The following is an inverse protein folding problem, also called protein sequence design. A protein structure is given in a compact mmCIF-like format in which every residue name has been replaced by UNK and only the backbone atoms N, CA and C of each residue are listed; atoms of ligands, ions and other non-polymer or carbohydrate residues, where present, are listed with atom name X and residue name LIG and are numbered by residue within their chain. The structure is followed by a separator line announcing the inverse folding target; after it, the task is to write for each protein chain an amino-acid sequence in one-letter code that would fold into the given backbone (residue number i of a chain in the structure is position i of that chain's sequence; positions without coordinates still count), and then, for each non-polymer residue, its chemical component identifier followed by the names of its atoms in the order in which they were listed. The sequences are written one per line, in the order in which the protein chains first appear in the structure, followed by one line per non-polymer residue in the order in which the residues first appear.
data_IF_530333342240
#
_entry.id   IF_530333342240
#
_cell.length_a   1.000
_cell.length_b   1.000
_cell.length_c   1.000
_cell.angle_alpha   90.00
_cell.angle_beta   90.00
_cell.angle_gamma   90.00
#
_symmetry.space_group_name_H-M   'P 1'
#
loop_
_entity.id
_entity.type
_entity.pdbx_description
1 polymer ?
#
# COMPACT_ATOMS: atom_id res chain seq x y z
N UNK A 1 -84.69 -4.67 5.43
CA UNK A 1 -84.69 -5.95 4.45
C UNK A 1 -83.17 -6.72 4.49
N UNK A 2 -83.88 -7.93 4.82
CA UNK A 2 -83.03 -9.57 4.91
C UNK A 2 -81.41 -9.36 4.68
N UNK A 3 -80.84 -10.64 5.55
CA UNK A 3 -80.02 -11.23 5.44
C UNK A 3 -78.56 -10.43 5.48
N UNK A 4 -77.31 -10.93 6.11
CA UNK A 4 -75.78 -10.64 6.60
C UNK A 4 -74.91 -11.91 6.05
N UNK A 5 -73.58 -11.70 5.96
CA UNK A 5 -72.26 -12.52 5.87
C UNK A 5 -71.84 -12.65 5.11
N UNK A 6 -70.74 -12.89 4.93
CA UNK A 6 -68.76 -12.44 5.98
C UNK A 6 -67.93 -11.90 5.51
N UNK A 7 -66.98 -12.15 5.96
CA UNK A 7 -65.24 -12.46 5.97
C UNK A 7 -64.19 -11.95 4.61
N UNK A 8 -63.53 -11.22 5.14
CA UNK A 8 -62.36 -11.51 5.39
C UNK A 8 -61.19 -10.41 5.77
N UNK A 9 -60.62 -10.60 6.88
CA UNK A 9 -59.61 -9.87 7.37
C UNK A 9 -58.39 -10.22 6.50
N UNK A 10 -57.48 -8.88 6.42
CA UNK A 10 -56.05 -8.89 5.93
C UNK A 10 -55.72 -8.02 6.53
N UNK A 11 -54.75 -7.89 7.43
CA UNK A 11 -54.05 -7.02 8.54
C UNK A 11 -53.05 -6.56 7.67
N UNK A 12 -52.23 -5.42 7.51
CA UNK A 12 -50.71 -5.26 7.49
C UNK A 12 -50.41 -4.89 9.03
N UNK A 13 -49.44 -5.75 8.90
CA UNK A 13 -48.55 -5.46 10.02
C UNK A 13 -46.86 -5.14 9.89
N UNK A 14 -46.34 -4.40 10.59
CA UNK A 14 -45.13 -4.53 10.94
C UNK A 14 -44.46 -3.29 9.99
N UNK A 15 -43.82 -2.61 10.94
CA UNK A 15 -42.56 -1.97 10.78
C UNK A 15 -41.85 -1.51 12.26
N UNK A 16 -40.83 -2.75 12.27
CA UNK A 16 -40.11 -3.08 13.92
C UNK A 16 -38.70 -2.19 13.31
N UNK A 17 -38.47 -1.29 13.45
CA UNK A 17 -36.95 0.02 13.03
C UNK A 17 -36.03 -1.16 14.76
N UNK A 18 -35.31 -1.65 13.85
CA UNK A 18 -33.68 -1.90 14.78
C UNK A 18 -32.60 -1.09 14.09
N UNK A 19 -32.39 -0.19 15.03
CA UNK A 19 -31.41 0.88 15.08
C UNK A 19 -30.13 0.11 15.24
N UNK A 20 -29.38 0.11 14.52
CA UNK A 20 -28.12 -0.52 14.54
C UNK A 20 -27.57 0.98 14.84
N UNK A 21 -27.05 1.10 16.07
CA UNK A 21 -25.71 2.28 16.46
C UNK A 21 -24.73 1.37 15.52
N UNK A 22 -24.19 2.24 14.50
CA UNK A 22 -22.96 2.04 13.56
C UNK A 22 -21.99 2.72 14.64
N UNK A 23 -21.37 1.74 15.58
CA UNK A 23 -20.20 2.33 15.90
C UNK A 23 -18.90 2.46 14.96
N UNK A 24 -18.39 3.80 14.78
CA UNK A 24 -17.45 3.67 13.62
C UNK A 24 -16.22 3.22 14.48
N UNK A 25 -16.54 1.83 14.54
CA UNK A 25 -15.17 1.73 14.29
C UNK A 25 -13.97 1.68 13.42
N UNK A 26 -13.25 2.40 13.68
CA UNK A 26 -11.91 2.92 12.84
C UNK A 26 -11.58 2.02 12.54
N UNK A 27 -11.16 1.01 11.85
CA UNK A 27 -10.60 -0.28 11.42
C UNK A 27 -9.36 0.08 11.25
N UNK A 28 -8.16 -0.03 11.47
CA UNK A 28 -7.26 0.63 11.21
C UNK A 28 -6.82 -0.70 10.23
N UNK A 29 -6.98 -0.55 9.28
CA UNK A 29 -6.32 -1.39 8.40
C UNK A 29 -4.87 -1.51 8.75
N UNK A 30 -4.82 -3.00 8.74
CA UNK A 30 -3.35 -3.33 8.98
C UNK A 30 -2.86 -4.59 7.76
N UNK A 31 -1.57 -4.43 7.62
CA UNK A 31 -0.44 -5.54 6.53
C UNK A 31 -0.32 -6.60 7.92
N UNK A 32 -0.97 -7.71 7.40
CA UNK A 32 -0.10 -8.61 8.18
C UNK A 32 0.34 -10.11 7.02
N UNK A 33 1.32 -10.69 7.07
CA UNK A 33 1.81 -11.46 6.65
C UNK A 33 2.52 -12.78 7.34
N UNK A 34 1.89 -13.84 6.80
CA UNK A 34 2.44 -15.23 7.24
C UNK A 34 4.31 -15.73 7.19
N UNK A 35 4.86 -15.03 6.88
CA UNK A 35 6.26 -14.69 6.72
C UNK A 35 6.99 -13.69 7.55
N UNK A 36 8.12 -14.40 7.68
CA UNK A 36 9.13 -13.04 8.27
C UNK A 36 10.03 -12.71 7.01
N UNK A 37 9.97 -11.98 6.57
CA UNK A 37 10.27 -11.14 5.17
C UNK A 37 10.37 -9.57 5.23
N UNK A 38 11.55 -8.95 4.29
CA UNK A 38 11.18 -7.82 4.08
C UNK A 38 11.56 -7.46 2.14
N UNK A 39 11.16 -6.63 1.55
CA UNK A 39 9.56 -6.06 1.77
C UNK A 39 8.80 -7.74 2.05
N UNK A 40 7.72 -7.67 2.50
CA UNK A 40 6.71 -8.84 2.83
C UNK A 40 6.20 -8.51 1.03
N UNK A 41 6.08 -10.29 1.11
CA UNK A 41 5.93 -10.59 -0.36
C UNK A 41 4.72 -10.18 -1.01
N UNK A 42 4.48 -9.48 -2.13
CA UNK A 42 3.23 -9.36 -2.45
C UNK A 42 2.52 -7.44 -2.19
N UNK A 43 3.18 -7.40 -1.14
CA UNK A 43 3.34 -5.85 -0.51
C UNK A 43 3.37 -4.21 -1.45
N UNK A 44 2.39 -4.08 -1.61
CA UNK A 44 2.30 -2.67 -2.12
C UNK A 44 2.27 -1.43 -1.12
N UNK A 45 3.07 -0.60 -1.91
CA UNK A 45 3.64 0.83 -0.74
C UNK A 45 3.11 1.85 -2.05
N UNK A 46 2.28 2.74 -1.08
CA UNK A 46 1.58 4.25 -1.44
C UNK A 46 2.40 5.47 -0.86
N UNK A 47 2.06 7.02 -1.18
CA UNK A 47 2.56 7.92 -0.65
C UNK A 47 1.30 7.87 0.99
N UNK A 48 1.70 8.02 1.83
CA UNK A 48 0.73 8.26 2.94
C UNK A 48 0.14 9.29 3.51
N UNK A 49 0.99 10.45 2.59
CA UNK A 49 -0.28 12.28 2.80
C UNK A 49 -0.20 12.72 1.89
N UNK A 50 -1.24 13.59 1.41
CA UNK A 50 -1.32 14.41 0.33
C UNK A 50 -0.28 15.41 0.01
N UNK A 51 0.68 15.38 1.19
CA UNK A 51 1.97 16.53 0.69
C UNK A 51 2.90 15.74 0.06
N UNK A 52 2.86 13.95 0.09
CA UNK A 52 3.83 13.10 -0.17
C UNK A 52 3.49 12.33 -1.52
N UNK A 53 2.04 13.25 -2.61
CA UNK A 53 1.71 12.71 -3.76
C UNK A 53 2.60 13.14 -4.72
N UNK A 54 3.22 14.29 -4.12
CA UNK A 54 4.24 15.10 -5.91
C UNK A 54 5.32 15.03 -5.41
N UNK A 55 6.36 14.64 -6.50
CA UNK A 55 7.63 15.18 -6.25
C UNK A 55 8.10 16.35 -7.38
N UNK A 56 8.45 16.91 -7.26
CA UNK A 56 8.97 18.19 -7.72
C UNK A 56 11.12 18.02 -8.30
N UNK A 57 11.34 18.61 -9.45
CA UNK A 57 12.71 18.26 -9.90
C UNK A 57 13.36 20.00 -9.72
N UNK A 58 14.01 20.45 -8.37
CA UNK A 58 14.32 21.75 -8.86
C UNK A 58 13.44 22.93 -9.10
N UNK A 59 13.90 23.87 -10.10
CA UNK A 59 12.77 24.83 -10.96
C UNK A 59 12.64 24.59 -12.01
N UNK A 60 12.25 22.73 -12.33
CA UNK A 60 11.58 22.61 -13.31
C UNK A 60 10.24 22.59 -13.45
N UNK A 61 9.66 22.73 -14.63
CA UNK A 61 8.23 22.13 -15.06
C UNK A 61 7.96 21.25 -14.69
N UNK A 62 8.61 19.90 -14.48
CA UNK A 62 8.48 18.50 -14.43
C UNK A 62 8.51 18.13 -13.07
N UNK A 63 7.24 16.95 -13.26
CA UNK A 63 6.50 16.92 -12.05
C UNK A 63 6.52 15.29 -11.69
N UNK A 64 6.20 14.65 -10.61
CA UNK A 64 5.45 13.13 -11.13
C UNK A 64 4.91 13.03 -9.95
N UNK A 65 3.72 12.21 -9.92
CA UNK A 65 2.48 12.09 -9.00
C UNK A 65 2.00 10.31 -8.73
N UNK A 66 1.25 9.95 -7.61
CA UNK A 66 0.84 8.67 -8.05
C UNK A 66 1.74 7.59 -8.27
N UNK A 67 2.85 7.73 -7.61
CA UNK A 67 4.05 6.22 -6.88
C UNK A 67 3.06 5.23 -6.58
N UNK A 68 2.96 4.50 -7.12
CA UNK A 68 2.38 3.08 -6.63
C UNK A 68 3.08 2.07 -6.57
N UNK A 69 4.02 1.72 -5.85
CA UNK A 69 4.83 0.04 -6.16
C UNK A 69 4.44 -1.29 -5.60
N UNK A 70 4.24 -2.10 -6.71
CA UNK A 70 2.93 -3.39 -6.30
C UNK A 70 3.91 -4.53 -6.03
N UNK A 71 3.67 -5.88 -5.36
CA UNK A 71 3.95 -6.68 -5.70
C UNK A 71 5.54 -7.29 -5.51
N UNK A 72 5.97 -6.49 -4.80
CA UNK A 72 7.38 -6.91 -3.60
C UNK A 72 7.24 -8.15 -3.20
N UNK A 73 9.20 -8.56 -3.98
CA UNK A 73 9.44 -9.75 -3.25
C UNK A 73 10.33 -9.88 -2.07
N UNK A 74 10.12 -10.57 -1.19
CA UNK A 74 10.67 -10.44 -0.18
C UNK A 74 11.73 -11.17 0.16
N UNK A 75 13.20 -10.54 1.09
CA UNK A 75 13.92 -11.30 1.13
C UNK A 75 14.00 -11.74 2.69
N UNK A 76 14.65 -12.64 2.75
CA UNK A 76 14.80 -13.30 3.92
C UNK A 76 15.89 -12.55 4.72
N UNK A 77 15.26 -12.15 5.94
CA UNK A 77 16.10 -11.40 6.90
C UNK A 77 17.00 -12.76 7.98
N UNK A 78 18.81 -12.13 8.04
CA UNK A 78 19.57 -12.77 8.00
C UNK A 78 19.56 -13.10 9.48
N UNK A 79 19.87 -14.62 10.28
CA UNK A 79 20.56 -14.49 11.60
C UNK A 79 21.75 -14.38 11.73
N UNK A 80 22.35 -13.88 12.74
CA UNK A 80 22.24 -13.00 14.03
C UNK A 80 21.36 -11.68 13.15
N UNK A 81 20.85 -10.98 14.22
CA UNK A 81 20.48 -9.24 13.67
C UNK A 81 21.91 -8.87 13.68
N UNK A 82 22.07 -7.87 13.32
CA UNK A 82 22.73 -6.71 13.71
C UNK A 82 23.84 -5.97 12.54
N UNK A 83 24.00 -6.92 11.68
CA UNK A 83 24.76 -7.17 10.49
C UNK A 83 23.74 -6.43 9.13
N UNK A 84 24.49 -5.81 8.70
CA UNK A 84 23.66 -5.10 7.10
C UNK A 84 23.60 -6.00 6.17
N UNK A 85 22.45 -6.12 5.61
CA UNK A 85 22.39 -7.25 4.66
C UNK A 85 21.82 -6.41 3.09
N UNK A 86 21.83 -7.02 1.67
CA UNK A 86 21.39 -6.65 0.73
C UNK A 86 20.12 -6.87 0.30
N UNK A 87 19.01 -6.90 -0.09
CA UNK A 87 18.00 -7.63 -0.77
C UNK A 87 17.34 -6.95 -2.32
N UNK A 88 17.59 -7.98 -3.21
CA UNK A 88 16.86 -7.60 -4.66
C UNK A 88 15.53 -7.89 -4.18
N UNK A 89 14.77 -6.89 -4.77
CA UNK A 89 13.50 -6.90 -4.23
C UNK A 89 12.73 -6.39 -5.53
N UNK A 90 12.00 -6.97 -6.21
CA UNK A 90 11.39 -7.12 -7.28
C UNK A 90 9.65 -6.17 -7.00
N UNK A 91 9.80 -5.22 -8.16
CA UNK A 91 8.22 -4.04 -8.15
C UNK A 91 7.81 -3.95 -9.48
N UNK A 92 6.67 -4.00 -9.26
CA UNK A 92 5.96 -3.33 -10.98
C UNK A 92 5.69 -1.72 -9.63
N UNK A 93 6.21 -0.76 -10.72
CA UNK A 93 6.55 0.38 -10.24
C UNK A 93 5.51 1.27 -11.24
N UNK A 94 4.46 2.12 -11.10
CA UNK A 94 3.26 2.84 -11.63
C UNK A 94 3.98 4.59 -11.47
N UNK A 95 3.95 5.32 -12.10
CA UNK A 95 3.81 6.50 -11.89
C UNK A 95 3.25 7.53 -13.12
N UNK A 96 2.66 8.91 -12.80
CA UNK A 96 2.62 9.80 -13.80
C UNK A 96 3.50 10.92 -13.92
N UNK A 97 3.80 11.66 -15.25
CA UNK A 97 4.42 12.32 -15.24
C UNK A 97 4.12 13.62 -15.77
N UNK A 98 4.78 14.78 -15.43
CA UNK A 98 4.53 15.94 -16.24
C UNK A 98 5.55 16.57 -16.14
N UNK A 99 5.39 17.78 -17.76
CA UNK A 99 7.10 18.48 -17.98
C UNK A 99 5.74 19.68 -18.01
N UNK A 100 4.83 19.91 -18.09
CA UNK A 100 4.51 21.50 -18.03
C UNK A 100 3.85 22.17 -16.83
N UNK A 101 4.28 21.77 -15.41
CA UNK A 101 3.97 21.87 -14.39
C UNK A 101 2.72 21.72 -14.05
N UNK A 102 2.09 20.24 -14.33
CA UNK A 102 1.21 19.28 -14.00
C UNK A 102 0.05 19.56 -14.69
N UNK A 103 -0.22 20.40 -15.54
CA UNK A 103 -1.41 20.48 -16.84
C UNK A 103 -1.60 19.16 -17.43
N UNK A 104 -0.41 18.70 -18.40
CA UNK A 104 -0.96 17.39 -18.63
C UNK A 104 0.18 16.23 -17.74
N UNK A 105 -0.69 14.95 -18.03
CA UNK A 105 -0.18 13.99 -17.11
C UNK A 105 0.12 12.80 -18.25
N UNK A 106 1.19 11.76 -18.16
CA UNK A 106 1.65 10.72 -18.97
C UNK A 106 1.90 9.60 -17.80
N UNK A 107 0.85 9.01 -18.24
CA UNK A 107 1.39 7.58 -17.54
C UNK A 107 2.50 6.57 -18.08
N UNK A 108 3.32 5.88 -16.22
CA UNK A 108 4.21 5.58 -16.71
C UNK A 108 4.47 3.83 -16.18
N UNK A 109 4.67 2.78 -16.80
CA UNK A 109 4.49 1.65 -16.06
C UNK A 109 5.78 1.15 -16.15
N UNK A 110 6.20 -0.14 -15.11
CA UNK A 110 7.36 -0.88 -15.30
C UNK A 110 7.47 -1.62 -14.48
N UNK A 111 7.13 -3.08 -14.81
CA UNK A 111 7.13 -4.23 -14.10
C UNK A 111 8.51 -4.95 -13.53
N UNK A 112 8.67 -5.93 -12.63
CA UNK A 112 9.67 -6.57 -12.51
C UNK A 112 11.20 -5.48 -11.92
N UNK A 113 10.56 -4.67 -11.78
CA UNK A 113 11.75 -3.59 -11.46
C UNK A 113 12.49 -3.96 -10.43
N UNK A 114 13.86 -3.94 -10.10
CA UNK A 114 14.72 -4.47 -9.33
C UNK A 114 15.09 -3.10 -8.84
N UNK A 115 14.89 -3.54 -7.30
CA UNK A 115 15.18 -2.13 -6.05
C UNK A 115 16.13 -3.12 -5.13
N UNK A 116 16.98 -2.20 -5.42
CA UNK A 116 18.08 -2.93 -4.06
C UNK A 116 18.22 -1.99 -2.78
N UNK A 117 17.77 -2.90 -1.95
CA UNK A 117 17.40 -2.72 -0.51
C UNK A 117 18.77 -3.20 0.51
N UNK A 118 19.09 -1.81 1.64
CA UNK A 118 19.69 -2.49 2.67
C UNK A 118 18.51 -2.81 3.69
N UNK A 119 19.63 -3.53 4.80
CA UNK A 119 18.50 -3.86 5.62
C UNK A 119 19.18 -3.91 6.78
N UNK A 120 18.98 -3.65 7.86
CA UNK A 120 20.03 -4.04 8.96
C UNK A 120 18.81 -4.35 10.90
N UNK A 121 18.39 -5.51 10.71
CA UNK A 121 17.63 -5.85 12.11
C UNK A 121 18.26 -5.84 13.10
N UNK A 122 17.70 -4.92 14.27
CA UNK A 122 17.81 -5.20 15.78
C UNK A 122 17.69 -6.17 16.32
N UNK A 123 18.34 -6.61 17.25
CA UNK A 123 18.10 -7.83 18.66
C UNK A 123 16.44 -7.45 18.63
N UNK A 124 15.58 -8.17 18.53
CA UNK A 124 13.93 -8.36 18.84
C UNK A 124 13.52 -8.06 20.46
N UNK A 125 12.67 -6.84 20.75
CA UNK A 125 12.49 -6.46 22.05
C UNK A 125 10.95 -7.16 22.28
N UNK A 126 11.05 -8.48 23.10
CA UNK A 126 9.74 -9.02 23.27
C UNK A 126 9.00 -9.90 21.75
N UNK A 127 8.02 -9.31 20.94
CA UNK A 127 7.71 -10.09 19.80
C UNK A 127 7.82 -8.95 18.53
N UNK A 128 8.43 -7.60 19.31
CA UNK A 128 8.86 -6.77 17.98
C UNK A 128 10.28 -6.46 17.54
N UNK A 129 10.20 -6.73 16.07
CA UNK A 129 11.51 -6.69 15.72
C UNK A 129 11.53 -5.46 14.81
N UNK A 130 12.90 -4.42 14.66
CA UNK A 130 12.76 -3.34 13.79
C UNK A 130 13.88 -3.63 13.24
N UNK A 131 13.84 -3.26 11.51
CA UNK A 131 14.57 -2.94 10.64
C UNK A 131 15.08 -2.09 10.19
N UNK A 132 16.07 -1.45 10.54
CA UNK A 132 16.47 0.02 9.70
C UNK A 132 17.02 -0.38 8.16
N UNK A 133 16.21 0.40 7.33
CA UNK A 133 15.88 0.28 5.45
C UNK A 133 16.54 1.30 4.99
N UNK A 134 17.06 0.64 3.90
CA UNK A 134 17.58 1.96 2.70
C UNK A 134 17.48 1.76 1.41
N UNK A 135 16.82 2.40 0.62
CA UNK A 135 16.96 1.89 -0.83
C UNK A 135 17.94 2.44 -1.43
N UNK A 136 18.66 1.55 -1.92
CA UNK A 136 20.39 2.15 -2.71
C UNK A 136 20.15 1.81 -4.29
N UNK A 137 19.06 1.29 -5.05
CA UNK A 137 18.87 1.48 -6.25
C UNK A 137 17.58 0.80 -6.67
N UNK A 138 17.45 2.06 -8.29
CA UNK A 138 16.45 1.42 -8.82
C UNK A 138 16.57 2.45 -10.10
N UNK A 139 16.43 1.61 -10.95
CA UNK A 139 16.33 2.85 -12.27
C UNK A 139 15.24 2.33 -13.46
N UNK A 140 14.47 3.11 -14.09
CA UNK A 140 13.59 3.32 -14.84
C UNK A 140 14.16 3.83 -16.41
N UNK A 141 13.98 3.10 -17.20
CA UNK A 141 14.10 4.00 -18.43
C UNK A 141 13.03 4.20 -18.90
N UNK A 142 12.45 5.28 -19.87
CA UNK A 142 11.86 5.24 -20.94
C UNK A 142 10.44 5.68 -20.42
N UNK A 143 10.78 6.60 -19.05
CA UNK A 143 9.24 6.95 -18.30
C UNK A 143 8.66 7.89 -19.14
N UNK A 144 7.40 7.59 -19.16
CA UNK A 144 6.61 8.50 -20.44
C UNK A 144 6.94 8.66 -22.04
N UNK A 145 8.33 8.57 -21.93
CA UNK A 145 8.89 8.54 -23.66
C UNK A 145 10.18 8.05 -23.79
N UNK A 146 10.58 7.32 -24.49
CA UNK A 146 12.30 7.28 -24.59
C UNK A 146 13.00 8.15 -24.12
N UNK A 147 14.33 8.06 -23.97
CA UNK A 147 15.16 8.55 -23.46
C UNK A 147 14.55 9.56 -21.85
N UNK A 148 13.25 9.46 -21.60
CA UNK A 148 13.20 10.10 -20.15
C UNK A 148 13.68 8.89 -19.41
N UNK A 149 14.50 9.10 -18.46
CA UNK A 149 14.60 8.20 -17.45
C UNK A 149 14.61 8.50 -16.02
N UNK A 150 13.79 7.86 -14.80
CA UNK A 150 14.02 8.06 -13.69
C UNK A 150 14.71 7.07 -12.91
N UNK A 151 15.55 7.45 -11.58
CA UNK A 151 16.52 6.33 -10.86
C UNK A 151 16.41 6.94 -9.15
N UNK A 152 16.73 6.18 -8.30
CA UNK A 152 16.64 6.78 -6.96
C UNK A 152 17.87 7.70 -7.02
N UNK A 153 18.30 8.63 -6.27
CA UNK A 153 19.29 9.59 -5.88
C UNK A 153 20.21 9.07 -5.51
N UNK A 154 21.37 9.37 -5.95
CA UNK A 154 22.82 8.70 -5.90
C UNK A 154 23.59 9.66 -4.67
N UNK A 155 23.02 10.82 -4.33
CA UNK A 155 23.53 11.81 -3.58
C UNK A 155 22.60 12.00 -2.15
N UNK A 156 21.24 11.61 -2.43
CA UNK A 156 20.18 11.88 -0.83
C UNK A 156 20.37 10.19 -0.47
N UNK A 157 20.37 10.10 0.35
CA UNK A 157 20.01 8.46 1.21
C UNK A 157 17.89 8.52 1.12
N UNK A 158 17.94 7.44 0.93
CA UNK A 158 16.55 7.06 0.80
C UNK A 158 16.03 6.06 1.82
N UNK A 159 15.99 6.99 3.30
CA UNK A 159 16.03 5.77 4.74
C UNK A 159 14.41 5.25 4.02
N UNK A 160 14.24 4.04 5.44
CA UNK A 160 13.43 3.42 5.76
C UNK A 160 13.35 2.81 6.89
N UNK A 161 12.23 1.85 7.32
CA UNK A 161 11.95 1.20 8.42
C UNK A 161 11.19 0.48 7.92
N UNK A 162 11.46 -1.04 8.89
CA UNK A 162 10.16 -2.06 8.87
C UNK A 162 10.12 -2.15 10.18
N UNK A 163 8.52 -2.05 10.96
CA UNK A 163 8.48 -3.21 11.87
C UNK A 163 7.92 -4.36 11.73
N UNK A 164 8.42 -5.76 12.30
CA UNK A 164 7.84 -7.03 12.17
C UNK A 164 7.50 -7.18 13.98
N UNK A 165 5.67 -7.11 14.20
CA UNK A 165 5.42 -7.59 15.38
C UNK A 165 4.79 -9.21 15.34
N UNK A 166 5.66 -10.40 15.68
CA UNK A 166 4.87 -11.49 16.05
C UNK A 166 3.91 -11.59 16.76
N UNK A 167 2.96 -11.89 15.88
CA UNK A 167 1.02 -12.05 16.84
C UNK A 167 0.73 -13.16 16.78
N UNK A 168 2.11 -14.69 16.72
CA UNK A 168 1.44 -15.78 17.29
C UNK A 168 0.95 -16.41 15.61
N UNK A 169 1.28 -17.75 15.36
CA UNK A 169 0.84 -18.66 14.60
C UNK A 169 1.82 -18.51 13.01
N UNK A 170 2.80 -17.81 13.44
CA UNK A 170 3.84 -17.77 12.05
C UNK A 170 3.20 -16.45 11.74
N UNK A 171 2.48 -15.82 12.35
CA UNK A 171 1.82 -14.42 11.47
C UNK A 171 2.60 -13.10 12.23
N UNK A 172 3.14 -11.53 11.63
CA UNK A 172 3.80 -10.78 11.59
C UNK A 172 2.61 -9.60 11.57
N UNK A 173 1.98 -8.97 12.16
CA UNK A 173 1.84 -7.41 12.09
C UNK A 173 3.01 -6.68 11.21
N UNK A 174 3.10 -6.00 10.14
CA UNK A 174 4.16 -5.04 9.62
C UNK A 174 3.65 -3.36 9.36
N UNK A 175 4.31 -3.13 10.20
CA UNK A 175 4.51 -1.26 9.76
C UNK A 175 5.86 -1.36 8.54
N UNK A 176 5.66 -0.75 7.84
CA UNK A 176 6.89 -0.67 6.64
C UNK A 176 6.51 0.85 6.01
N UNK A 177 8.17 1.51 6.06
CA UNK A 177 7.49 2.79 4.82
C UNK A 177 9.39 3.41 4.28
N UNK A 178 9.49 3.56 3.71
CA UNK A 178 10.44 4.07 2.65
C UNK A 178 10.20 5.60 2.47
N UNK A 179 11.17 6.76 2.78
CA UNK A 179 11.27 8.53 2.37
C UNK A 179 12.20 8.15 0.94
N UNK A 180 11.38 7.84 -0.43
CA UNK A 180 12.51 7.75 -1.34
C UNK A 180 12.57 9.33 -2.17
N UNK A 181 14.08 9.36 -2.23
CA UNK A 181 14.59 10.49 -3.25
C UNK A 181 14.80 9.68 -4.65
N UNK A 182 14.56 10.64 -5.46
CA UNK A 182 14.32 10.38 -6.82
C UNK A 182 15.23 11.65 -7.82
N UNK A 183 16.02 11.14 -9.01
CA UNK A 183 16.38 12.09 -9.96
C UNK A 183 15.60 11.44 -11.34
N UNK A 184 15.45 12.36 -12.05
CA UNK A 184 14.96 12.21 -13.45
C UNK A 184 16.24 12.68 -14.60
N UNK A 185 16.40 12.35 -15.38
CA UNK A 185 16.96 12.66 -17.13
C UNK A 185 16.03 13.04 -18.00
N UNK A 186 16.27 13.85 -19.15
CA UNK A 186 15.17 14.06 -19.71
C UNK A 186 16.04 13.89 -21.46
N UNK A 187 17.25 13.68 -21.33
CA UNK A 187 18.01 13.80 -22.53
C UNK A 187 18.91 12.04 -22.07
N UNK A 188 18.31 10.87 -22.13
CA UNK A 188 18.68 9.45 -21.79
C UNK A 188 19.88 9.37 -21.24
N UNK A 189 20.04 10.26 -20.02
CA UNK A 189 20.83 9.87 -19.14
C UNK A 189 22.13 10.62 -19.05
N UNK A 190 22.27 11.32 -19.56
CA UNK A 190 23.29 12.30 -19.89
C UNK A 190 23.10 13.38 -18.99
N UNK A 191 22.15 14.34 -18.52
CA UNK A 191 22.48 14.86 -16.93
C UNK A 191 21.31 14.50 -15.96
N UNK A 192 20.75 14.41 -15.20
CA UNK A 192 19.77 14.33 -14.11
C UNK A 192 19.89 15.06 -13.15
N UNK A 193 18.54 15.91 -13.00
CA UNK A 193 17.91 16.66 -11.76
C UNK A 193 17.40 16.02 -10.72
N UNK A 194 17.76 16.47 -9.57
CA UNK A 194 17.71 16.33 -8.15
C UNK A 194 16.05 16.25 -7.84
N UNK A 195 15.24 15.25 -7.12
CA UNK A 195 14.30 16.14 -6.76
C UNK A 195 14.43 17.01 -5.42
N UNK A 196 13.92 17.99 -5.48
CA UNK A 196 13.84 18.78 -4.48
C UNK A 196 13.04 18.47 -3.29
N UNK A 197 12.13 17.45 -3.01
CA UNK A 197 11.41 16.81 -1.79
C UNK A 197 11.41 15.26 -1.75
N UNK A 198 11.19 14.35 -0.95
CA UNK A 198 11.14 13.20 -0.79
C UNK A 198 9.46 12.56 -0.95
N UNK A 199 8.99 11.54 -1.26
CA UNK A 199 7.92 10.77 -1.16
C UNK A 199 7.59 9.96 -0.14
N UNK A 200 7.39 9.71 1.09
CA UNK A 200 6.93 9.04 2.22
C UNK A 200 6.26 7.79 1.57
N UNK A 201 6.72 6.68 0.93
CA UNK A 201 5.79 5.26 0.53
C UNK A 201 5.80 4.61 1.80
N UNK A 202 4.18 4.72 2.44
CA UNK A 202 4.37 3.63 3.24
C UNK A 202 3.39 2.28 2.95
N UNK A 203 3.54 1.02 3.51
CA UNK A 203 3.07 -0.28 3.08
C UNK A 203 1.37 -0.07 2.52
N UNK A 204 1.22 -0.12 1.86
CA UNK A 204 -0.63 -0.31 1.97
C UNK A 204 -1.12 -1.35 2.70
N UNK A 205 -2.36 -1.21 3.64
CA UNK A 205 -2.97 -2.32 4.47
C UNK A 205 -3.40 -3.04 3.30
N UNK A 206 -3.75 -4.47 3.55
CA UNK A 206 -4.71 -5.22 3.61
C UNK A 206 -6.07 -5.08 3.28
N UNK A 207 -6.67 -4.40 1.65
CA UNK A 207 -7.98 -4.12 1.74
C UNK A 207 -8.97 -5.00 3.06
N UNK A 208 -9.64 -4.33 3.36
CA UNK A 208 -10.13 -5.13 4.81
C UNK A 208 -11.55 -5.80 4.06
N UNK A 209 -11.05 -6.17 2.70
CA UNK A 209 -12.49 -7.28 1.65
C UNK A 209 -12.54 -8.86 2.38
N UNK A 210 -11.69 -9.18 3.44
CA UNK A 210 -11.66 -10.49 3.57
C UNK A 210 -12.97 -10.08 5.17
N UNK A 211 -12.68 -9.00 5.60
CA UNK A 211 -13.77 -8.83 6.74
C UNK A 211 -14.98 -8.82 6.13
N UNK A 212 -15.42 -7.91 5.22
CA UNK A 212 -16.68 -7.80 4.48
C UNK A 212 -17.06 -9.12 3.78
N UNK A 213 -16.29 -10.38 3.46
CA UNK A 213 -16.91 -11.12 2.68
C UNK A 213 -17.21 -12.22 4.10
N UNK A 214 -16.72 -11.98 5.18
CA UNK A 214 -17.11 -12.50 6.78
C UNK A 214 -18.57 -12.00 7.09
N UNK A 215 -18.35 -10.43 7.08
CA UNK A 215 -19.99 -9.91 7.32
C UNK A 215 -21.26 -10.25 6.37
N UNK A 216 -20.35 -10.74 4.83
CA UNK A 216 -21.46 -10.45 3.69
C UNK A 216 -22.19 -12.30 4.06
N UNK A 217 -21.32 -13.17 4.22
CA UNK A 217 -22.00 -14.94 4.82
C UNK A 217 -22.87 -14.76 6.07
N UNK A 218 -22.31 -13.99 6.74
CA UNK A 218 -23.32 -14.10 8.35
C UNK A 218 -24.77 -12.94 7.76
N UNK A 219 -25.04 -12.31 6.98
CA UNK A 219 -25.79 -11.74 6.68
C UNK A 219 -26.87 -12.47 6.15
N UNK A 220 -26.04 -13.57 4.59
CA UNK A 220 -27.01 -14.26 3.89
C UNK A 220 -27.24 -15.50 4.66
N UNK A 221 -26.40 -16.04 5.94
CA UNK A 221 -27.32 -17.15 6.80
C UNK A 221 -28.35 -16.56 7.89
N UNK A 222 -28.11 -15.26 8.57
CA UNK A 222 -29.46 -14.54 9.37
C UNK A 222 -30.58 -14.83 8.49
N UNK A 223 -30.56 -14.41 6.74
CA UNK A 223 -31.86 -14.24 6.13
C UNK A 223 -32.10 -15.79 5.72
N UNK A 224 -31.61 -16.64 5.44
CA UNK A 224 -31.73 -17.56 5.42
C UNK A 224 -32.63 -18.73 6.74
N UNK A 225 -32.23 -18.59 7.36
CA UNK A 225 -32.96 -18.90 8.80
C UNK A 225 -34.21 -18.05 9.19
N UNK A 226 -34.32 -16.87 8.67
CA UNK A 226 -35.89 -16.38 9.02
C UNK A 226 -36.84 -16.81 8.15
N UNK A 227 -36.26 -17.14 6.69
CA UNK A 227 -37.52 -17.59 5.25
C UNK A 227 -37.77 -19.35 6.02
N UNK A 228 -37.60 -19.99 7.57
CA UNK A 228 -37.47 -21.04 7.54
C UNK A 228 -38.63 -21.07 8.68
N UNK A 229 -39.35 -19.88 8.81
CA UNK A 229 -40.34 -20.21 10.26
C UNK A 229 -41.36 -19.32 10.08
#
# INVERSE_FOLDING_TARGET
MKYPNPFRTVGIACVAGTAVLALTVQAHAQYIANSRVFPPTGASYVPMTPADTMIHFGSTPTKIRNLHWTNGSGGRIPEPPGTPYMIDSFFDIWTEISFDGGVTWFPSQHTGTTVVIRGTAQPPVGSVEVIQTEMLMMDLQGVAFSGCNLRLSQTMLSPGQTTLTDIGGGQYHIDSFFDVFTEISLDNGATWTHSSNSVRLGIMPEPATLASLGVGFLCLIRNRRKSKR
#
